data_IF_789117441800
#
_entry.id   IF_789117441800
#
_cell.length_a   1.000
_cell.length_b   1.000
_cell.length_c   1.000
_cell.angle_alpha   90.00
_cell.angle_beta   90.00
_cell.angle_gamma   90.00
#
_symmetry.space_group_name_H-M   'P 1'
#
loop_
_entity.id
_entity.type
_entity.pdbx_description
1 polymer ?
#
# COMPACT_ATOMS: atom_id res chain seq x y z
N UNK A 1 -3.55 -24.51 -8.00
CA UNK A 1 -3.16 -22.95 -7.78
C UNK A 1 -1.79 -22.79 -6.91
N UNK A 2 -0.60 -22.40 -7.02
CA UNK A 2 0.33 -22.14 -6.83
C UNK A 2 0.46 -20.52 -5.80
N UNK A 3 0.07 -20.69 -4.44
CA UNK A 3 0.09 -19.44 -3.71
C UNK A 3 1.46 -18.35 -4.22
N UNK A 4 2.61 -19.24 -4.57
CA UNK A 4 3.79 -18.15 -4.46
C UNK A 4 4.00 -17.78 -6.13
N UNK A 5 2.71 -17.97 -7.12
CA UNK A 5 2.36 -16.92 -8.34
C UNK A 5 1.36 -16.34 -7.89
N UNK A 6 1.35 -15.32 -7.44
CA UNK A 6 0.58 -14.15 -7.21
C UNK A 6 -0.27 -13.51 -8.33
N UNK A 7 0.36 -13.64 -9.57
CA UNK A 7 -0.56 -13.22 -10.51
C UNK A 7 -1.41 -14.33 -11.18
N UNK A 8 -1.21 -15.55 -11.05
CA UNK A 8 -1.84 -16.44 -11.36
C UNK A 8 -2.69 -16.13 -10.50
N UNK A 9 -2.70 -16.05 -9.02
CA UNK A 9 -3.62 -16.22 -8.18
C UNK A 9 -4.94 -14.64 -8.23
N UNK A 10 -4.44 -13.67 -8.45
CA UNK A 10 -5.02 -12.34 -9.45
C UNK A 10 -5.68 -12.37 -10.40
N UNK A 11 -4.87 -13.28 -10.91
CA UNK A 11 -5.97 -13.51 -12.19
C UNK A 11 -6.97 -14.04 -12.39
N UNK A 12 -6.85 -15.43 -11.32
CA UNK A 12 -7.96 -16.11 -10.93
C UNK A 12 -9.33 -15.23 -10.42
N UNK A 13 -9.10 -14.77 -9.40
CA UNK A 13 -9.75 -14.11 -8.84
C UNK A 13 -10.89 -12.98 -9.52
N UNK A 14 -9.95 -12.22 -10.52
CA UNK A 14 -10.49 -11.26 -11.43
C UNK A 14 -11.38 -12.11 -12.53
N UNK A 15 -11.14 -13.31 -12.74
CA UNK A 15 -12.03 -13.90 -13.60
C UNK A 15 -12.77 -14.54 -12.71
N UNK A 16 -13.09 -14.59 -11.78
CA UNK A 16 -14.26 -15.37 -10.73
C UNK A 16 -15.07 -14.41 -10.41
N UNK A 17 -14.44 -12.73 -10.25
CA UNK A 17 -15.16 -11.54 -10.42
C UNK A 17 -15.88 -11.29 -11.55
N UNK A 18 -15.85 -11.48 -12.20
CA UNK A 18 -16.08 -11.37 -13.84
C UNK A 18 -16.55 -10.19 -14.64
N UNK A 19 -16.40 -9.03 -13.42
CA UNK A 19 -16.66 -7.41 -13.46
C UNK A 19 -15.63 -6.77 -13.87
N UNK A 20 -15.55 -5.74 -14.34
CA UNK A 20 -14.37 -4.50 -14.49
C UNK A 20 -14.17 -3.43 -13.39
N UNK A 21 -15.04 -3.27 -12.76
CA UNK A 21 -15.19 -2.35 -11.30
C UNK A 21 -14.78 -3.41 -10.05
N UNK A 22 -14.95 -4.89 -10.37
CA UNK A 22 -14.67 -6.04 -9.46
C UNK A 22 -16.09 -5.82 -7.89
N UNK A 23 -17.23 -5.26 -8.78
CA UNK A 23 -18.13 -5.26 -8.08
C UNK A 23 -18.68 -6.30 -7.53
N UNK A 24 -18.39 -7.96 -8.04
CA UNK A 24 -19.23 -9.00 -7.39
C UNK A 24 -18.60 -9.77 -6.15
N UNK A 25 -17.09 -9.95 -6.00
CA UNK A 25 -16.94 -10.17 -4.90
C UNK A 25 -15.89 -8.63 -3.94
N UNK A 26 -15.85 -7.94 -4.81
CA UNK A 26 -15.39 -6.58 -4.10
C UNK A 26 -13.81 -6.53 -3.92
N UNK A 27 -13.42 -4.93 -4.20
CA UNK A 27 -12.11 -5.15 -4.70
C UNK A 27 -11.14 -5.44 -2.86
N UNK A 28 -11.63 -5.20 -1.64
CA UNK A 28 -11.21 -5.27 -0.72
C UNK A 28 -11.03 -6.51 -0.41
N UNK A 29 -11.97 -7.52 -0.82
CA UNK A 29 -12.20 -9.10 -0.10
C UNK A 29 -10.86 -9.71 -1.44
N UNK A 30 -10.90 -9.12 -2.82
CA UNK A 30 -9.86 -9.71 -3.73
C UNK A 30 -8.45 -8.80 -3.32
N UNK A 31 -8.22 -7.44 -2.75
CA UNK A 31 -7.03 -7.22 -1.87
C UNK A 31 -6.50 -8.59 -0.89
N UNK A 32 -7.20 -8.30 -0.30
CA UNK A 32 -6.91 -9.43 1.38
C UNK A 32 -6.49 -10.76 1.27
N UNK A 33 -7.56 -11.41 -0.20
CA UNK A 33 -6.88 -12.36 -0.58
C UNK A 33 -5.24 -12.62 -1.46
N UNK A 34 -5.47 -11.61 -1.89
CA UNK A 34 -3.80 -12.11 -2.92
C UNK A 34 -2.72 -10.95 -1.54
N UNK A 35 -3.02 -10.49 -0.52
CA UNK A 35 -2.13 -10.26 0.33
C UNK A 35 -1.89 -11.54 1.20
N UNK A 36 -2.87 -12.08 1.62
CA UNK A 36 -2.92 -13.32 2.49
C UNK A 36 -1.81 -14.31 1.30
N UNK A 37 -2.21 -14.45 0.39
CA UNK A 37 -1.18 -15.59 -0.48
C UNK A 37 0.06 -15.23 -0.60
N UNK A 38 0.58 -14.14 -0.87
CA UNK A 38 1.89 -13.64 -0.86
C UNK A 38 2.72 -13.39 0.51
N UNK A 39 1.88 -13.31 1.64
CA UNK A 39 2.44 -13.57 2.94
C UNK A 39 2.85 -14.82 2.79
N UNK A 40 1.42 -15.78 3.23
CA UNK A 40 1.78 -17.12 3.24
C UNK A 40 2.61 -18.02 2.26
N UNK A 41 3.22 -17.71 1.11
CA UNK A 41 4.52 -17.94 0.18
C UNK A 41 5.58 -17.67 0.77
N UNK A 42 5.89 -16.20 1.30
CA UNK A 42 6.62 -15.49 1.82
C UNK A 42 7.54 -16.31 3.28
N UNK A 43 6.53 -17.01 3.96
CA UNK A 43 6.41 -17.41 5.05
C UNK A 43 7.12 -18.99 4.69
N UNK A 44 6.06 -19.61 3.92
CA UNK A 44 6.68 -20.82 2.87
C UNK A 44 7.80 -20.90 2.35
N UNK A 45 8.93 -20.13 2.14
CA UNK A 45 9.89 -19.59 1.67
C UNK A 45 11.12 -19.23 2.97
N UNK A 46 10.56 -19.12 4.02
CA UNK A 46 11.34 -18.75 5.14
C UNK A 46 12.35 -17.46 4.42
N UNK A 47 11.41 -16.44 4.19
CA UNK A 47 11.81 -15.20 3.47
C UNK A 47 10.96 -13.81 3.88
N UNK A 48 11.40 -12.54 4.06
CA UNK A 48 10.69 -11.44 4.40
C UNK A 48 9.28 -11.27 3.36
N UNK A 49 8.17 -11.04 3.52
CA UNK A 49 7.22 -10.35 2.48
C UNK A 49 7.98 -9.05 1.13
N UNK A 50 8.61 -8.22 1.96
CA UNK A 50 9.50 -7.24 0.91
C UNK A 50 10.48 -7.78 0.31
N UNK A 51 11.32 -9.07 0.67
CA UNK A 51 12.12 -9.61 -0.18
C UNK A 51 11.36 -10.88 -1.18
N UNK A 52 10.01 -11.33 -0.69
CA UNK A 52 9.86 -12.04 -1.97
C UNK A 52 8.70 -11.48 -2.65
N UNK A 53 8.26 -9.87 -2.66
CA UNK A 53 7.66 -9.25 -3.42
C UNK A 53 8.63 -8.26 -4.76
N UNK A 54 9.87 -7.97 -3.65
CA UNK A 54 10.70 -7.33 -4.39
C UNK A 54 11.81 -7.58 -4.97
N UNK A 55 12.07 -9.01 -4.58
CA UNK A 55 13.47 -9.68 -5.23
C UNK A 55 14.57 -9.06 -4.89
N UNK A 56 15.66 -9.24 -5.50
CA UNK A 56 16.58 -9.12 -5.01
C UNK A 56 17.18 -7.13 -5.02
N UNK A 57 16.16 -6.62 -5.93
CA UNK A 57 16.62 -4.96 -5.82
C UNK A 57 15.31 -4.93 -5.08
N UNK A 58 14.66 -5.47 -4.08
CA UNK A 58 13.99 -4.65 -3.26
C UNK A 58 14.48 -4.28 -2.12
N UNK A 59 15.71 -3.35 -1.75
CA UNK A 59 16.19 -3.56 -0.70
C UNK A 59 16.20 -1.68 -0.20
N UNK A 60 15.26 -0.76 -1.50
CA UNK A 60 15.31 1.22 -0.93
C UNK A 60 13.71 1.14 -0.36
N UNK A 61 13.93 1.92 0.28
CA UNK A 61 12.56 2.41 1.46
C UNK A 61 12.49 3.60 0.46
N UNK A 62 11.07 3.86 0.19
CA UNK A 62 10.99 4.99 -0.49
C UNK A 62 10.50 6.18 0.24
N UNK A 63 10.56 7.45 -0.39
CA UNK A 63 10.48 8.52 0.24
C UNK A 63 8.64 8.21 0.70
N UNK A 64 8.91 8.32 2.41
CA UNK A 64 7.12 8.19 2.35
C UNK A 64 6.55 9.83 2.10
N UNK A 65 5.20 9.62 1.47
CA UNK A 65 4.49 10.69 1.28
C UNK A 65 3.37 10.11 2.66
N UNK A 66 3.14 11.47 2.81
CA UNK A 66 2.34 11.84 4.44
C UNK A 66 1.30 12.84 3.86
N UNK A 67 -0.03 12.30 4.21
CA UNK A 67 -1.44 13.03 4.24
C UNK A 67 -1.54 13.74 5.53
N UNK A 68 -1.55 15.29 5.51
CA UNK A 68 -1.50 16.33 6.50
C UNK A 68 -2.95 16.57 6.41
N UNK A 69 -3.44 17.12 5.46
CA UNK A 69 -4.79 17.62 5.27
C UNK A 69 -5.66 16.94 4.54
N UNK A 70 -7.03 16.31 5.10
CA UNK A 70 -8.19 15.72 4.37
C UNK A 70 -9.38 16.51 4.22
N UNK A 71 -9.82 17.04 3.08
CA UNK A 71 -11.20 17.35 2.91
C UNK A 71 -12.00 16.79 1.80
N UNK A 72 -12.76 17.77 1.14
CA UNK A 72 -13.81 16.90 -0.22
C UNK A 72 -14.96 16.45 0.56
N UNK A 73 -15.40 15.95 -0.50
CA UNK A 73 -17.01 15.82 0.02
C UNK A 73 -17.25 14.11 1.05
N UNK A 74 -15.71 13.93 1.32
CA UNK A 74 -16.23 12.66 2.78
C UNK A 74 -15.39 13.17 3.73
N UNK A 75 -15.19 14.62 3.58
CA UNK A 75 -15.05 15.09 5.25
C UNK A 75 -15.76 16.26 5.73
N UNK A 76 -16.11 16.45 6.90
CA UNK A 76 -17.15 16.99 7.32
C UNK A 76 -16.38 18.12 7.84
N UNK A 77 -15.78 18.85 7.48
CA UNK A 77 -14.87 20.30 7.79
C UNK A 77 -15.28 21.06 6.22
N UNK A 78 -14.66 22.04 6.11
CA UNK A 78 -15.05 23.08 4.87
C UNK A 78 -13.70 23.63 4.13
N UNK A 79 -13.11 22.02 4.20
CA UNK A 79 -11.48 22.34 2.79
C UNK A 79 -12.30 21.56 1.63
N UNK A 80 -12.32 22.28 0.81
CA UNK A 80 -12.52 21.80 -0.39
C UNK A 80 -11.55 20.51 -1.43
N UNK A 81 -10.30 21.00 -1.10
CA UNK A 81 -9.24 20.08 -1.62
C UNK A 81 -9.14 18.28 -0.68
N UNK A 82 -9.43 17.61 -1.28
CA UNK A 82 -9.42 16.51 -0.85
C UNK A 82 -8.38 15.58 -0.23
N UNK A 83 -7.37 16.47 -0.55
CA UNK A 83 -5.85 15.58 0.39
C UNK A 83 -4.77 16.45 0.38
N UNK A 84 -4.05 16.89 1.01
CA UNK A 84 -2.66 17.77 0.65
C UNK A 84 -1.77 16.35 1.61
N UNK A 85 -0.74 16.30 0.66
CA UNK A 85 0.37 15.22 1.00
C UNK A 85 1.92 16.08 1.02
N UNK A 86 2.57 15.76 2.00
CA UNK A 86 3.79 16.28 1.87
C UNK A 86 4.70 14.95 1.51
N UNK A 87 6.05 15.24 0.82
CA UNK A 87 7.53 14.09 0.89
C UNK A 87 8.42 14.82 0.92
N UNK A 88 8.84 14.55 2.43
CA UNK A 88 10.12 15.29 2.22
C UNK A 88 11.46 14.47 1.92
N UNK A 89 11.78 14.87 0.28
CA UNK A 89 12.89 14.07 0.25
C UNK A 89 14.18 14.79 0.26
N UNK A 90 14.48 15.68 0.91
CA UNK A 90 15.75 15.82 1.56
C UNK A 90 16.24 15.34 2.49
N UNK A 91 15.47 14.71 3.49
CA UNK A 91 15.74 14.28 4.74
C UNK A 91 16.82 12.81 4.32
N UNK A 92 18.08 12.98 5.46
CA UNK A 92 18.46 11.99 5.55
C UNK A 92 18.69 10.42 5.58
N UNK A 93 17.80 10.30 6.69
CA UNK A 93 16.77 9.09 6.75
C UNK A 93 15.35 8.99 6.18
N UNK A 94 15.02 7.52 6.77
CA UNK A 94 13.56 7.48 6.92
C UNK A 94 12.84 8.11 8.31
N UNK A 95 14.02 7.90 9.75
CA UNK A 95 13.43 8.41 10.66
C UNK A 95 13.18 9.37 10.79
N UNK A 96 13.97 10.06 10.16
CA UNK A 96 14.27 11.97 10.37
C UNK A 96 13.10 12.71 9.25
N UNK A 97 12.58 11.36 8.33
CA UNK A 97 11.24 12.48 7.48
C UNK A 97 10.01 12.09 7.81
N UNK A 98 9.42 11.22 8.99
CA UNK A 98 9.01 11.16 10.16
C UNK A 98 9.07 12.40 10.98
N UNK A 99 10.48 12.52 11.84
CA UNK A 99 9.89 13.42 12.62
C UNK A 99 9.94 15.26 12.66
N UNK A 100 10.67 15.21 10.59
CA UNK A 100 10.35 16.42 10.38
C UNK A 100 8.84 17.03 10.36
N UNK A 101 7.74 15.86 10.02
CA UNK A 101 6.65 15.95 9.90
C UNK A 101 5.84 16.03 11.42
N UNK A 102 6.37 15.28 12.48
CA UNK A 102 5.43 15.53 13.69
C UNK A 102 6.14 16.91 13.98
N UNK A 103 7.21 17.34 14.23
CA UNK A 103 7.88 18.72 14.95
C UNK A 103 7.20 20.09 14.03
N UNK A 104 7.01 19.97 13.20
CA UNK A 104 6.14 20.73 12.34
C UNK A 104 4.66 21.16 12.91
N UNK A 105 3.92 19.80 13.35
CA UNK A 105 2.83 20.41 14.15
C UNK A 105 2.80 21.04 15.44
N UNK A 106 3.52 21.18 15.91
CA UNK A 106 3.51 21.37 17.04
C UNK A 106 3.95 23.21 17.87
N UNK A 107 4.19 23.99 16.25
CA UNK A 107 4.53 25.28 16.14
C UNK A 107 2.94 25.80 15.44
#
# INVERSE_FOLDING_TARGET
MDASDIYAVDAAMIKADGTKDKSNLGANAILAVSIASARAAALSLDISLYRFLGGISGNRLPVPMMNILNGGAHATNTVDTQEFMIMPVGAPSFKDCLLYTSDAADE
#
